data_IF_744148141141
#
_entry.id   IF_744148141141
#
_cell.length_a   1.000
_cell.length_b   1.000
_cell.length_c   1.000
_cell.angle_alpha   90.00
_cell.angle_beta   90.00
_cell.angle_gamma   90.00
#
_symmetry.space_group_name_H-M   'P 1'
#
loop_
_entity.id
_entity.type
_entity.pdbx_description
1 polymer ?
#
# COMPACT_ATOMS: atom_id res chain seq x y z
N UNK A 1 17.73 19.31 3.05
CA UNK A 1 16.69 18.67 2.66
C UNK A 1 16.97 17.21 2.82
N UNK A 2 16.42 16.74 3.41
CA UNK A 2 16.12 15.32 3.75
C UNK A 2 14.77 14.68 3.35
N UNK A 3 14.33 13.90 2.25
CA UNK A 3 13.32 12.87 2.09
C UNK A 3 13.25 11.65 2.53
N UNK A 4 12.81 11.09 3.22
CA UNK A 4 12.73 10.13 3.72
C UNK A 4 11.52 8.90 4.30
N UNK A 5 11.29 7.88 4.35
CA UNK A 5 10.06 7.18 5.37
C UNK A 5 10.59 6.63 6.67
N UNK A 6 9.66 6.22 7.69
CA UNK A 6 9.47 5.36 8.41
C UNK A 6 10.24 4.12 8.63
N UNK A 7 11.14 4.04 9.82
CA UNK A 7 11.21 4.30 10.77
C UNK A 7 12.36 5.97 10.63
N UNK A 8 12.98 6.24 10.10
CA UNK A 8 14.37 6.92 9.73
C UNK A 8 13.49 8.58 10.03
N UNK A 9 12.56 8.82 9.41
CA UNK A 9 11.56 9.88 9.36
C UNK A 9 11.15 10.46 10.59
N UNK A 10 11.40 9.57 11.51
CA UNK A 10 11.06 9.86 13.07
C UNK A 10 11.72 10.15 13.60
N UNK A 11 13.28 9.66 13.44
CA UNK A 11 14.49 9.65 13.61
C UNK A 11 15.21 11.60 13.90
N UNK A 12 15.28 11.91 12.15
CA UNK A 12 15.13 13.17 11.41
C UNK A 12 14.18 13.94 12.29
N UNK A 13 13.17 14.10 12.41
CA UNK A 13 12.15 14.80 12.93
C UNK A 13 12.38 15.47 14.67
N UNK A 14 12.95 14.15 14.99
CA UNK A 14 13.26 14.28 16.47
C UNK A 14 14.47 15.21 17.26
N UNK A 15 15.56 15.24 15.77
CA UNK A 15 16.26 16.21 15.57
C UNK A 15 16.31 17.62 15.83
N UNK A 16 17.01 18.50 16.61
CA UNK A 16 16.60 20.02 17.35
C UNK A 16 16.80 20.86 16.00
N UNK A 17 15.86 21.27 15.83
CA UNK A 17 15.84 22.57 14.34
C UNK A 17 15.70 21.65 13.41
N UNK A 18 14.97 20.79 12.99
CA UNK A 18 14.16 20.46 11.82
C UNK A 18 13.30 20.97 11.79
N UNK A 19 12.37 21.01 10.30
CA UNK A 19 11.05 21.18 10.38
C UNK A 19 10.29 20.13 9.13
N UNK A 20 9.36 20.00 9.43
CA UNK A 20 8.83 19.25 8.01
C UNK A 20 8.13 20.39 7.10
N UNK A 21 8.70 19.67 6.00
CA UNK A 21 8.48 21.06 4.92
C UNK A 21 6.78 20.38 4.07
N UNK A 22 6.93 18.95 3.80
CA UNK A 22 5.85 18.60 3.26
C UNK A 22 5.75 16.85 3.63
N UNK A 23 4.70 16.01 3.70
CA UNK A 23 4.55 14.80 3.43
C UNK A 23 3.03 14.23 2.44
N UNK A 24 3.33 12.82 2.82
CA UNK A 24 2.50 12.40 1.47
C UNK A 24 1.06 12.09 2.07
N UNK A 25 0.62 13.36 3.11
CA UNK A 25 -0.85 13.76 3.30
C UNK A 25 -1.31 14.42 2.44
N UNK A 26 -0.90 15.23 1.66
CA UNK A 26 -1.12 16.17 1.22
C UNK A 26 -0.95 15.63 -0.68
N UNK A 27 -0.64 14.47 -0.63
CA UNK A 27 -0.95 13.91 -1.73
C UNK A 27 -1.92 12.17 -1.64
N UNK A 28 -2.71 12.65 -1.50
CA UNK A 28 -3.79 11.19 -0.80
C UNK A 28 -3.71 10.08 -2.06
N UNK A 29 -3.25 8.73 -1.59
CA UNK A 29 -3.68 7.78 -2.86
C UNK A 29 -1.92 7.80 -3.88
N UNK A 30 -1.38 8.88 -3.82
CA UNK A 30 -0.38 8.75 -4.91
C UNK A 30 0.62 7.95 -4.29
N UNK A 31 0.98 7.32 -3.18
CA UNK A 31 1.98 6.75 -2.64
C UNK A 31 1.03 5.23 -2.16
N UNK A 32 1.35 4.23 -2.26
CA UNK A 32 0.55 2.96 -1.93
C UNK A 32 1.37 1.93 -1.74
N UNK A 33 1.50 1.33 -0.63
CA UNK A 33 1.90 -0.02 -0.19
C UNK A 33 1.12 -1.53 -0.66
N UNK A 34 1.64 -1.95 -1.68
CA UNK A 34 0.68 -3.18 -2.18
C UNK A 34 1.45 -4.47 -1.79
N UNK A 35 0.81 -5.59 -1.47
CA UNK A 35 1.29 -7.08 -1.84
C UNK A 35 0.64 -7.46 -2.74
N UNK A 36 1.98 -7.70 -3.45
CA UNK A 36 2.10 -8.19 -5.24
C UNK A 36 2.52 -9.38 -4.96
N UNK A 37 1.48 -10.12 -6.43
CA UNK A 37 2.14 -11.62 -6.55
C UNK A 37 2.09 -11.65 -8.04
N UNK A 38 2.85 -11.97 -8.35
CA UNK A 38 2.91 -12.54 -9.70
C UNK A 38 2.00 -13.08 -10.49
N UNK A 39 1.50 -12.86 -11.47
CA UNK A 39 0.27 -13.21 -11.90
C UNK A 39 0.14 -15.05 -12.36
N UNK A 40 1.44 -15.16 -13.12
CA UNK A 40 1.58 -16.61 -13.28
C UNK A 40 1.10 -17.48 -12.07
N UNK A 41 2.02 -17.35 -10.94
CA UNK A 41 2.08 -17.97 -10.06
C UNK A 41 0.17 -17.92 -8.76
N UNK A 42 -0.37 -17.00 -9.35
CA UNK A 42 -1.36 -16.70 -9.03
C UNK A 42 -2.24 -17.72 -9.35
N UNK A 43 -2.49 -17.53 -10.74
CA UNK A 43 -3.35 -18.09 -11.81
C UNK A 43 -2.83 -20.06 -11.78
N UNK A 44 -1.90 -20.43 -11.42
CA UNK A 44 -1.52 -21.59 -11.06
C UNK A 44 -2.01 -22.19 -10.06
N UNK A 45 -2.21 -20.98 -8.74
CA UNK A 45 -2.39 -21.34 -7.19
C UNK A 45 -2.95 -20.47 -6.61
N UNK A 46 -4.79 -20.20 -7.05
CA UNK A 46 -5.83 -18.86 -6.57
C UNK A 46 -5.89 -18.94 -4.68
N UNK A 47 -5.47 -20.46 -4.69
CA UNK A 47 -5.41 -20.55 -2.64
C UNK A 47 -4.52 -19.80 -2.12
N UNK A 48 -3.39 -18.87 -2.98
CA UNK A 48 -2.37 -18.20 -2.75
C UNK A 48 -2.58 -16.91 -2.02
N UNK A 49 -3.58 -16.70 -2.99
CA UNK A 49 -4.38 -15.41 -3.10
C UNK A 49 -5.57 -15.08 -1.80
N UNK A 50 -6.22 -15.92 -1.96
CA UNK A 50 -6.70 -16.33 -0.29
C UNK A 50 -5.76 -16.32 1.00
N UNK A 51 -5.37 -17.50 0.87
CA UNK A 51 -4.26 -17.30 2.26
C UNK A 51 -3.26 -16.19 2.47
N UNK A 52 -2.81 -15.50 1.59
CA UNK A 52 -2.38 -13.94 2.10
C UNK A 52 -3.21 -13.09 2.40
N UNK A 53 -4.25 -12.85 1.62
CA UNK A 53 -5.20 -12.03 2.17
C UNK A 53 -5.88 -12.31 3.53
N UNK A 54 -5.92 -13.46 3.70
CA UNK A 54 -6.74 -13.92 5.35
C UNK A 54 -5.64 -13.36 6.33
N UNK A 55 -4.42 -14.17 5.82
CA UNK A 55 -3.29 -13.57 6.96
C UNK A 55 -3.25 -12.31 7.31
N UNK A 56 -3.03 -11.76 6.09
CA UNK A 56 -2.83 -9.90 5.96
C UNK A 56 -4.14 -9.44 7.15
N UNK A 57 -5.46 -9.29 7.00
CA UNK A 57 -6.79 -9.00 7.48
C UNK A 57 -6.56 -9.91 9.10
N UNK A 58 -6.06 -11.26 9.09
CA UNK A 58 -6.18 -11.77 11.01
C UNK A 58 -5.22 -10.58 11.46
N UNK A 59 -3.73 -10.44 10.68
CA UNK A 59 -2.82 -9.93 11.82
C UNK A 59 -3.18 -7.78 11.66
N UNK A 60 -3.92 -7.84 10.91
CA UNK A 60 -4.60 -5.81 10.68
C UNK A 60 -5.56 -5.96 11.91
N UNK A 61 -6.29 -7.02 11.97
CA UNK A 61 -7.45 -6.80 13.05
C UNK A 61 -7.00 -7.47 14.23
N UNK A 62 -5.63 -8.04 14.63
CA UNK A 62 -5.15 -8.08 16.02
C UNK A 62 -4.59 -6.38 16.21
N UNK A 63 -3.74 -6.26 14.63
CA UNK A 63 -3.09 -5.26 15.17
C UNK A 63 -3.63 -3.83 15.38
N UNK A 64 -5.19 -3.76 15.15
CA UNK A 64 -6.08 -2.75 15.22
C UNK A 64 -6.52 -2.93 16.59
N UNK A 65 -6.71 -3.68 17.43
CA UNK A 65 -7.11 -4.47 17.97
C UNK A 65 -6.81 -3.47 20.02
N UNK A 66 -7.69 -2.84 20.66
CA UNK A 66 -7.22 -2.46 22.01
C UNK A 66 -6.99 -3.65 23.37
N UNK A 67 -7.20 -4.67 22.79
CA UNK A 67 -6.86 -5.88 23.53
C UNK A 67 -5.11 -6.05 23.85
N UNK A 68 -5.32 -6.75 24.76
CA UNK A 68 -3.96 -7.01 25.51
C UNK A 68 -3.08 -7.82 24.29
N UNK A 69 -4.04 -8.58 23.59
CA UNK A 69 -3.22 -9.18 22.20
C UNK A 69 -2.11 -8.59 21.39
N UNK A 70 -3.71 -7.55 20.85
CA UNK A 70 -3.19 -6.06 20.00
C UNK A 70 -1.93 -5.35 20.63
N UNK A 71 -1.99 -5.11 22.01
CA UNK A 71 -0.68 -3.91 22.29
C UNK A 71 0.24 -4.98 22.41
N UNK A 72 0.10 -6.37 22.81
CA UNK A 72 1.30 -7.53 22.59
C UNK A 72 2.16 -7.11 21.16
N UNK A 73 0.99 -7.73 19.71
CA UNK A 73 1.69 -7.56 18.78
C UNK A 73 2.01 -6.22 18.16
N UNK A 74 1.73 -5.21 18.44
CA UNK A 74 2.29 -3.58 18.30
C UNK A 74 3.98 -3.73 18.33
N UNK A 75 3.72 -4.26 20.24
CA UNK A 75 5.05 -4.11 20.54
C UNK A 75 6.42 -5.05 20.25
N UNK A 76 5.66 -6.19 19.31
CA UNK A 76 6.63 -7.13 18.52
C UNK A 76 6.72 -6.25 17.66
N UNK A 77 6.08 -5.81 16.73
CA UNK A 77 6.23 -5.19 15.69
C UNK A 77 7.13 -4.31 15.67
N UNK A 78 7.14 -3.56 16.44
CA UNK A 78 7.70 -2.17 17.36
C UNK A 78 9.23 -2.64 16.94
N UNK A 79 9.53 -3.61 18.25
CA UNK A 79 10.93 -4.09 18.39
C UNK A 79 11.13 -4.50 16.65
N UNK A 80 10.71 -5.13 16.04
CA UNK A 80 11.10 -5.78 14.60
C UNK A 80 11.40 -4.44 13.87
N UNK A 81 10.62 -3.23 14.13
CA UNK A 81 10.52 -2.39 13.01
C UNK A 81 12.06 -0.97 14.18
N UNK A 82 12.63 -2.28 14.87
CA UNK A 82 13.96 -0.84 15.78
C UNK A 82 12.89 0.56 16.38
N UNK A 83 11.37 0.12 16.69
CA UNK A 83 11.25 1.31 17.39
C UNK A 83 10.97 1.06 19.06
N UNK A 84 10.66 1.73 19.54
CA UNK A 84 9.55 1.16 21.07
C UNK A 84 8.02 1.01 20.38
N UNK A 85 6.44 0.83 21.74
CA UNK A 85 6.12 0.88 20.89
C UNK A 85 4.83 2.70 20.67
N UNK A 86 5.20 3.17 21.80
CA UNK A 86 5.18 4.82 21.03
C UNK A 86 5.62 4.90 19.90
N UNK A 87 6.30 4.88 20.03
CA UNK A 87 6.93 5.57 18.19
C UNK A 87 6.24 4.52 16.89
N UNK A 88 6.33 3.49 17.33
CA UNK A 88 5.03 2.30 16.27
C UNK A 88 3.75 2.97 16.33
N UNK A 89 3.26 2.94 17.28
CA UNK A 89 1.69 3.46 17.25
C UNK A 89 1.66 4.90 16.56
N UNK A 90 2.64 5.39 17.04
CA UNK A 90 2.38 7.31 16.59
C UNK A 90 2.95 7.41 14.70
N UNK A 91 3.41 6.10 14.42
CA UNK A 91 3.84 5.75 12.98
C UNK A 91 2.93 5.38 12.06
N UNK A 92 1.78 4.73 12.93
CA UNK A 92 0.49 3.83 12.61
C UNK A 92 -0.30 5.31 12.38
N UNK A 93 -1.02 6.04 13.70
CA UNK A 93 -1.61 7.46 13.22
C UNK A 93 -1.16 8.02 12.57
N UNK A 94 0.02 8.45 11.74
CA UNK A 94 0.43 9.18 10.81
C UNK A 94 0.56 7.99 9.01
N UNK A 95 -0.08 7.13 9.38
CA UNK A 95 -0.63 6.16 7.92
C UNK A 95 -2.06 6.19 7.33
N UNK A 96 -2.21 6.03 6.52
CA UNK A 96 -3.69 5.68 6.19
C UNK A 96 -4.01 4.11 5.90
N UNK A 97 -3.81 3.97 7.01
CA UNK A 97 -4.42 2.22 7.32
C UNK A 97 -5.63 1.60 6.77
N UNK A 98 -5.57 0.72 6.09
CA UNK A 98 -7.04 0.16 5.70
C UNK A 98 -6.55 -1.36 6.79
N UNK A 99 -7.31 -1.22 7.56
CA UNK A 99 -7.87 -1.93 8.75
C UNK A 99 -8.67 -3.07 8.79
N UNK A 100 -9.75 -2.69 7.52
CA UNK A 100 -10.12 -3.95 7.29
C UNK A 100 -10.61 -3.97 5.87
N UNK A 101 -10.83 -5.51 5.11
CA UNK A 101 -10.84 -5.72 4.05
C UNK A 101 -12.12 -5.03 3.15
N UNK A 102 -12.95 -4.18 3.58
CA UNK A 102 -14.12 -3.97 3.50
C UNK A 102 -14.05 -2.37 2.30
N UNK A 103 -12.57 -1.51 3.89
CA UNK A 103 -12.28 -0.34 3.19
C UNK A 103 -11.54 -0.34 2.62
N UNK A 104 -10.26 -1.51 2.09
CA UNK A 104 -9.47 -1.52 0.66
C UNK A 104 -9.98 -1.95 0.11
N UNK A 105 -10.91 -2.78 -0.17
CA UNK A 105 -11.98 -2.97 -1.48
C UNK A 105 -12.23 -1.94 -1.87
N UNK A 106 -13.24 -0.92 -1.25
CA UNK A 106 -14.09 0.57 -1.48
C UNK A 106 -13.07 1.08 -2.39
N UNK A 107 -11.29 1.12 -2.23
CA UNK A 107 -10.77 2.10 -2.14
C UNK A 107 -10.28 1.34 -3.90
N UNK A 108 -9.87 0.00 -3.68
CA UNK A 108 -9.29 -0.92 -4.71
C UNK A 108 -10.74 -0.14 -6.09
N UNK A 109 -11.81 -0.12 -5.69
CA UNK A 109 -13.05 -0.10 -6.91
C UNK A 109 -13.09 1.39 -7.16
N UNK A 110 -12.01 2.36 -6.35
CA UNK A 110 -12.59 3.87 -6.55
C UNK A 110 -12.12 4.67 -7.81
N UNK A 111 -12.71 5.72 -8.28
CA UNK A 111 -12.54 6.53 -9.21
C UNK A 111 -11.49 6.68 -9.45
N UNK A 112 -11.01 7.16 -8.47
CA UNK A 112 -9.96 8.29 -7.81
C UNK A 112 -8.53 7.30 -8.33
N UNK A 113 -8.10 5.90 -8.12
CA UNK A 113 -7.24 5.35 -8.14
C UNK A 113 -6.96 5.52 -9.73
N UNK A 114 -7.63 4.82 -10.66
CA UNK A 114 -7.00 4.78 -11.93
C UNK A 114 -6.10 6.14 -12.29
N UNK A 115 -7.07 7.56 -11.96
CA UNK A 115 -6.96 8.94 -12.24
C UNK A 115 -5.31 9.32 -11.28
N UNK A 116 -5.25 8.59 -10.07
CA UNK A 116 -3.77 9.50 -9.34
C UNK A 116 -3.06 8.18 -10.02
N UNK A 117 -3.10 6.83 -10.54
CA UNK A 117 -1.87 6.22 -11.40
C UNK A 117 -1.34 6.75 -12.60
N UNK A 118 -2.55 7.41 -13.02
CA UNK A 118 -1.86 8.58 -14.40
C UNK A 118 -1.17 9.19 -14.14
N UNK A 119 -2.00 9.91 -13.34
CA UNK A 119 -0.68 10.91 -12.38
C UNK A 119 0.70 10.77 -12.28
N UNK A 120 0.35 9.14 -11.35
CA UNK A 120 2.08 8.79 -11.39
C UNK A 120 2.69 8.36 -12.14
N UNK A 121 2.10 7.39 -13.34
CA UNK A 121 2.80 6.70 -14.55
C UNK A 121 3.33 8.59 -15.39
N UNK A 122 2.43 9.27 -15.29
CA UNK A 122 2.91 10.80 -16.19
C UNK A 122 4.54 11.32 -15.38
N UNK A 123 4.33 11.11 -13.78
CA UNK A 123 4.95 12.20 -13.43
C UNK A 123 6.95 11.65 -13.48
N UNK A 124 6.37 9.90 -12.89
CA UNK A 124 7.16 8.71 -13.13
C UNK A 124 7.96 8.65 -15.02
N UNK A 125 7.55 9.44 -15.94
CA UNK A 125 7.71 8.99 -16.99
C UNK A 125 8.55 10.79 -17.43
N UNK A 126 8.06 11.31 -16.78
CA UNK A 126 8.96 13.05 -17.44
C UNK A 126 10.00 13.05 -16.35
N UNK A 127 10.20 12.53 -15.12
CA UNK A 127 11.38 12.02 -13.93
C UNK A 127 12.15 10.87 -14.15
N UNK A 128 12.45 10.37 -16.09
CA UNK A 128 12.79 9.29 -16.50
C UNK A 128 13.06 7.60 -15.45
N UNK A 129 11.98 7.58 -14.56
CA UNK A 129 11.64 6.65 -12.97
C UNK A 129 10.90 5.44 -14.13
N UNK A 130 10.92 5.54 -15.30
CA UNK A 130 9.98 4.12 -15.84
C UNK A 130 11.21 3.19 -17.17
N UNK A 131 12.54 4.29 -16.95
CA UNK A 131 13.35 3.28 -17.70
C UNK A 131 14.04 3.97 -18.82
N UNK A 132 15.16 4.13 -19.32
CA UNK A 132 15.41 4.72 -20.79
C UNK A 132 14.89 4.12 -21.96
N UNK A 133 13.83 3.08 -21.86
CA UNK A 133 13.41 2.21 -22.74
C UNK A 133 11.59 3.03 -22.93
N UNK A 134 11.27 4.40 -22.03
CA UNK A 134 9.88 3.96 -21.87
C UNK A 134 9.96 5.05 -22.48
N UNK A 135 9.15 5.18 -24.08
CA UNK A 135 9.07 6.43 -24.52
C UNK A 135 7.52 7.04 -24.77
N UNK A 136 6.63 6.93 -23.96
CA UNK A 136 5.67 7.70 -22.63
C UNK A 136 5.53 6.95 -21.54
N UNK A 137 4.50 7.90 -20.79
CA UNK A 137 3.81 7.70 -19.39
C UNK A 137 2.88 6.42 -19.57
N UNK A 138 2.31 6.08 -21.30
CA UNK A 138 1.58 4.80 -21.25
C UNK A 138 2.42 3.89 -21.50
N UNK A 139 3.48 3.39 -21.53
CA UNK A 139 4.84 2.34 -21.89
C UNK A 139 3.99 1.13 -21.17
N UNK A 140 3.65 1.29 -20.29
CA UNK A 140 3.08 0.03 -19.46
C UNK A 140 1.74 0.56 -18.85
N UNK A 141 0.81 -0.68 -18.65
CA UNK A 141 -0.51 -0.58 -19.00
C UNK A 141 -0.48 -1.39 -17.11
N UNK A 142 -1.52 -0.68 -16.79
CA UNK A 142 -2.40 -0.69 -15.11
C UNK A 142 -3.46 -1.40 -15.29
N UNK A 143 -4.33 -2.46 -15.08
CA UNK A 143 -5.17 -2.86 -14.87
C UNK A 143 -6.27 -2.55 -13.58
N UNK A 144 -7.68 -1.99 -13.55
CA UNK A 144 -8.14 -1.85 -12.16
C UNK A 144 -9.45 -2.83 -12.30
N UNK A 145 -10.07 -2.76 -11.45
CA UNK A 145 -11.72 -3.18 -11.91
C UNK A 145 -12.80 -2.72 -12.66
N UNK A 146 -12.93 -2.94 -13.75
CA UNK A 146 -13.78 -2.32 -14.97
C UNK A 146 -12.90 -1.59 -16.00
N UNK A 147 -11.49 -1.39 -16.01
CA UNK A 147 -11.04 -0.13 -16.46
C UNK A 147 -9.54 -0.52 -17.01
N UNK A 148 -9.07 0.18 -17.31
CA UNK A 148 -7.04 -0.04 -17.53
C UNK A 148 -6.90 1.95 -18.02
N UNK A 149 -5.79 1.47 -18.10
CA UNK A 149 -4.72 2.92 -18.28
C UNK A 149 -3.46 2.68 -18.84
N UNK A 150 -2.20 3.13 -19.71
CA UNK A 150 -1.76 3.25 -20.83
C UNK A 150 -1.95 2.14 -21.59
N UNK A 151 -0.56 1.02 -21.45
CA UNK A 151 -0.50 0.13 -23.16
C UNK A 151 -1.29 -0.86 -22.67
N UNK A 152 -2.36 -1.33 -23.32
CA UNK A 152 -3.16 -2.68 -23.34
C UNK A 152 -2.58 -3.88 -23.47
N UNK A 153 -1.37 -3.77 -24.18
CA UNK A 153 -0.61 -4.76 -24.67
C UNK A 153 0.50 -4.70 -23.78
N UNK A 154 0.73 -4.22 -22.94
CA UNK A 154 1.82 -4.12 -21.66
C UNK A 154 1.49 -4.12 -20.78
N UNK A 155 0.39 -4.88 -19.95
CA UNK A 155 0.34 -4.70 -18.51
C UNK A 155 1.13 -5.47 -17.68
N UNK A 156 1.64 -4.60 -16.65
CA UNK A 156 2.53 -4.87 -15.71
C UNK A 156 2.32 -4.91 -14.39
N UNK A 157 1.30 -3.84 -13.86
CA UNK A 157 0.28 -4.21 -12.57
C UNK A 157 -1.06 -4.54 -12.56
N UNK A 158 -1.80 -5.14 -12.24
CA UNK A 158 -3.17 -5.24 -11.95
C UNK A 158 -3.86 -5.12 -10.47
N UNK A 159 -4.56 -3.64 -10.22
CA UNK A 159 -5.52 -4.00 -8.70
C UNK A 159 -6.45 -4.84 -9.00
N UNK A 160 -6.03 -6.61 -8.65
CA UNK A 160 -7.59 -6.89 -8.58
C UNK A 160 -8.07 -7.24 -7.12
N UNK A 161 -9.31 -6.77 -7.30
CA UNK A 161 -9.94 -6.78 -5.82
C UNK A 161 -10.98 -7.72 -5.33
N UNK A 162 -10.73 -9.46 -6.32
CA UNK A 162 -11.28 -10.40 -5.74
C UNK A 162 -11.04 -10.76 -4.46
N UNK A 163 -9.65 -10.86 -3.64
CA UNK A 163 -9.17 -11.66 -2.65
C UNK A 163 -9.98 -10.46 -1.65
N UNK A 164 -9.89 -9.46 -2.07
CA UNK A 164 -10.19 -8.13 -0.89
C UNK A 164 -11.84 -8.55 -0.83
N UNK A 165 -12.68 -8.19 -2.00
CA UNK A 165 -13.74 -8.67 -1.58
C UNK A 165 -14.06 -10.21 -1.04
N UNK A 166 -13.52 -11.22 -1.26
CA UNK A 166 -13.93 -12.52 -0.71
C UNK A 166 -13.48 -12.43 0.53
N UNK A 167 -12.88 -11.17 1.23
CA UNK A 167 -11.96 -11.47 2.50
C UNK A 167 -13.55 -10.23 3.46
N UNK A 168 -13.95 -8.93 2.41
CA UNK A 168 -14.64 -8.30 3.24
C UNK A 168 -15.99 -9.19 3.30
N UNK A 169 -16.57 -9.95 2.36
CA UNK A 169 -17.83 -11.24 2.34
C UNK A 169 -17.61 -12.19 3.17
N UNK A 170 -16.48 -12.16 4.53
CA UNK A 170 -16.43 -13.54 4.91
C UNK A 170 -16.36 -14.93 4.64
N UNK A 171 -15.59 -15.01 3.48
CA UNK A 171 -15.46 -15.82 2.56
C UNK A 171 -14.20 -16.76 2.65
N UNK A 172 -13.12 -15.42 2.98
CA UNK A 172 -11.88 -16.21 3.80
C UNK A 172 -11.37 -15.71 5.09
N UNK A 173 -11.13 -16.69 5.99
CA UNK A 173 -10.98 -16.79 7.28
C UNK A 173 -8.96 -16.91 7.61
#
# INVERSE_FOLDING_TARGET
>A
TVVTWNPLLAEVAATPKTSQLFNSSQIPGEIIDLMVVNTKTLADNPNLGKALTGAWYEVMGIMSSDTPQGKEARSKMAAASGTDLKGFEAQLAATKMFYTAKDAHAFALSKELPATMTKVAQFSFKHGLLGEGAKSAEAIGIQFAGSQTGNAKNIKLRFDPTYLKLAADGQIK
#
